data_IF_459528871574
#
_entry.id   IF_459528871574
#
_cell.length_a   1.000
_cell.length_b   1.000
_cell.length_c   1.000
_cell.angle_alpha   90.00
_cell.angle_beta   90.00
_cell.angle_gamma   90.00
#
_symmetry.space_group_name_H-M   'P 1'
#
loop_
_entity.id
_entity.type
_entity.pdbx_description
1 polymer ?
#
# COMPACT_ATOMS: atom_id res chain seq x y z
N UNK A 1 -14.96 -3.55 13.92
CA UNK A 1 -13.84 -4.93 13.41
C UNK A 1 -13.61 -4.11 11.86
N UNK A 2 -12.69 -4.20 10.88
CA UNK A 2 -12.58 -3.78 9.77
C UNK A 2 -10.91 -3.16 9.40
N UNK A 3 -10.39 -2.59 10.34
CA UNK A 3 -9.36 -1.76 9.92
C UNK A 3 -7.96 -2.75 8.96
N UNK A 4 -8.32 -3.37 8.21
CA UNK A 4 -7.14 -4.26 7.44
C UNK A 4 -6.74 -3.26 6.26
N UNK A 5 -7.50 -2.08 5.66
CA UNK A 5 -7.25 -1.17 4.74
C UNK A 5 -5.83 -0.04 5.24
N UNK A 6 -5.73 -0.17 6.63
CA UNK A 6 -4.30 0.89 7.35
C UNK A 6 -3.35 0.33 6.85
N UNK A 7 -2.76 -1.76 7.21
CA UNK A 7 -1.81 -2.19 6.60
C UNK A 7 -1.25 -2.38 5.20
N UNK A 8 -2.22 -1.94 4.34
CA UNK A 8 -1.78 -2.78 2.55
C UNK A 8 -0.69 -1.85 2.59
N UNK A 9 -0.26 -0.46 2.87
CA UNK A 9 0.87 0.30 2.94
C UNK A 9 1.92 -0.01 3.46
N UNK A 10 1.71 -1.50 4.92
CA UNK A 10 2.41 -1.78 5.58
C UNK A 10 3.43 -2.60 4.96
N UNK A 11 2.08 -3.47 4.06
CA UNK A 11 2.97 -4.92 3.58
C UNK A 11 3.72 -4.25 2.40
N UNK A 12 3.36 -3.30 1.75
CA UNK A 12 4.12 -2.78 0.73
C UNK A 12 5.45 -2.41 1.03
N UNK A 13 6.00 -1.62 2.23
CA UNK A 13 6.94 -1.50 2.78
C UNK A 13 7.76 -2.31 3.31
N UNK A 14 7.14 -3.51 3.79
CA UNK A 14 8.21 -4.77 4.48
C UNK A 14 8.47 -5.67 3.23
N UNK A 15 7.96 -5.86 2.34
CA UNK A 15 8.53 -6.31 0.75
C UNK A 15 9.40 -5.38 -0.22
N UNK A 16 9.66 -4.38 0.24
CA UNK A 16 9.95 -3.46 -0.32
C UNK A 16 9.93 -3.24 -1.92
N UNK A 17 8.83 -3.33 -2.28
CA UNK A 17 8.01 -3.25 -3.65
C UNK A 17 6.72 -2.90 -4.21
N UNK A 18 6.42 -2.58 -5.20
CA UNK A 18 4.82 -2.05 -5.23
C UNK A 18 3.75 -3.01 -5.45
N UNK A 19 2.85 -3.65 -4.47
CA UNK A 19 2.18 -4.97 -4.34
C UNK A 19 0.67 -4.07 -5.19
N UNK A 20 0.87 -2.70 -5.51
CA UNK A 20 -0.43 -2.05 -5.80
C UNK A 20 -2.29 -2.77 -5.28
N UNK A 21 -1.92 -2.93 -3.91
CA UNK A 21 -2.89 -3.51 -3.38
C UNK A 21 -3.90 -2.08 -3.12
N UNK A 22 -4.06 -0.77 -3.36
CA UNK A 22 -4.43 0.33 -3.25
C UNK A 22 -5.28 0.59 -4.66
N UNK A 23 -4.55 0.12 -6.01
CA UNK A 23 -4.87 0.20 -7.12
C UNK A 23 -4.51 1.99 -7.48
N UNK A 24 -5.26 2.78 -7.91
CA UNK A 24 -4.96 3.99 -8.37
C UNK A 24 -3.57 5.03 -6.96
N UNK A 25 -4.21 4.63 -6.14
CA UNK A 25 -3.15 5.31 -4.78
C UNK A 25 -2.38 4.47 -4.69
N UNK A 26 -1.42 3.09 -5.12
CA UNK A 26 -0.44 3.32 -5.78
C UNK A 26 0.71 3.82 -6.77
N UNK A 27 -0.37 3.77 -8.00
CA UNK A 27 0.21 4.32 -9.05
C UNK A 27 0.45 6.05 -9.10
N UNK A 28 -0.49 6.72 -8.15
CA UNK A 28 0.29 8.17 -7.81
C UNK A 28 0.96 8.28 -7.06
N UNK A 29 2.04 9.56 -6.90
CA UNK A 29 3.32 10.18 -6.41
C UNK A 29 3.03 10.25 -4.83
N UNK A 30 2.02 9.80 -4.41
CA UNK A 30 1.42 9.77 -2.69
C UNK A 30 1.74 8.48 -2.24
N UNK A 31 2.17 7.32 -3.22
CA UNK A 31 2.61 5.67 -2.63
C UNK A 31 3.69 6.15 -2.01
N UNK A 32 3.97 5.46 -0.62
CA UNK A 32 5.15 5.45 0.35
C UNK A 32 5.86 4.73 0.33
N UNK A 33 5.68 3.82 -0.62
CA UNK A 33 6.64 2.98 -0.99
C UNK A 33 8.16 3.09 -2.02
#
# INVERSE_FOLDING_TARGET
>A
MGRYLDARCRLCRREGMKLFLKGERCTTSKCAI
#
